data_IF_363442600945
#
_entry.id   IF_363442600945
#
_cell.length_a   1.000
_cell.length_b   1.000
_cell.length_c   1.000
_cell.angle_alpha   90.00
_cell.angle_beta   90.00
_cell.angle_gamma   90.00
#
_symmetry.space_group_name_H-M   'P 1'
#
loop_
_entity.id
_entity.type
_entity.pdbx_description
1 polymer ?
#
# COMPACT_ATOMS: atom_id res chain seq x y z
N UNK A 1 13.02 0.62 -63.22
CA UNK A 1 14.00 -1.01 -64.05
C UNK A 1 15.33 0.13 -63.51
N UNK A 2 15.67 -1.01 -62.66
CA UNK A 2 17.52 -0.91 -62.76
C UNK A 2 17.51 -1.94 -61.18
N UNK A 3 17.54 -3.48 -61.55
CA UNK A 3 18.29 -4.16 -60.77
C UNK A 3 19.77 -4.20 -60.55
N UNK A 4 20.03 -4.40 -59.51
CA UNK A 4 21.26 -4.88 -59.17
C UNK A 4 21.32 -5.70 -57.91
N UNK A 5 22.29 -6.59 -57.79
CA UNK A 5 22.01 -7.77 -56.48
C UNK A 5 23.60 -7.82 -55.85
N UNK A 6 23.32 -8.67 -54.70
CA UNK A 6 24.99 -9.24 -54.32
C UNK A 6 24.97 -8.39 -52.86
N UNK A 7 25.78 -9.19 -52.07
CA UNK A 7 26.05 -10.49 -51.62
C UNK A 7 25.94 -10.74 -50.08
N UNK A 8 25.72 -12.59 -50.57
CA UNK A 8 26.30 -13.83 -49.25
C UNK A 8 27.10 -12.85 -48.30
N UNK A 9 27.32 -12.84 -47.30
CA UNK A 9 28.36 -13.65 -46.19
C UNK A 9 28.04 -14.13 -44.88
N UNK A 10 28.27 -15.19 -44.65
CA UNK A 10 28.09 -15.49 -43.18
C UNK A 10 29.14 -15.94 -42.73
N UNK A 11 29.07 -15.42 -41.55
CA UNK A 11 30.49 -15.45 -40.30
C UNK A 11 29.79 -16.04 -39.18
N UNK A 12 30.03 -17.49 -39.31
CA UNK A 12 30.15 -18.67 -38.28
C UNK A 12 30.65 -18.30 -37.47
N UNK A 13 31.59 -17.60 -36.28
CA UNK A 13 32.13 -17.42 -35.40
C UNK A 13 31.76 -18.99 -34.06
N UNK A 14 32.60 -19.77 -34.35
CA UNK A 14 32.97 -20.73 -33.24
C UNK A 14 34.03 -20.17 -32.30
N UNK A 15 32.81 -20.38 -30.87
CA UNK A 15 33.94 -19.89 -29.84
C UNK A 15 34.43 -20.70 -28.92
N UNK A 16 36.02 -20.82 -28.83
CA UNK A 16 36.78 -22.00 -28.26
C UNK A 16 36.53 -22.17 -26.76
N UNK A 17 36.57 -23.76 -26.14
CA UNK A 17 35.62 -23.90 -24.49
C UNK A 17 36.62 -23.25 -23.95
N UNK A 18 36.07 -22.08 -22.89
CA UNK A 18 36.47 -22.52 -21.66
C UNK A 18 36.77 -23.59 -20.58
N UNK A 19 37.83 -23.82 -19.89
CA UNK A 19 38.05 -24.78 -19.34
C UNK A 19 37.49 -25.40 -18.16
N UNK A 20 36.96 -26.20 -17.34
CA UNK A 20 36.43 -26.13 -15.97
C UNK A 20 37.28 -25.72 -14.76
N UNK A 21 37.02 -24.60 -14.64
CA UNK A 21 37.90 -24.65 -13.06
C UNK A 21 36.78 -24.72 -12.11
N UNK A 22 36.65 -26.22 -11.66
CA UNK A 22 35.63 -26.50 -10.33
C UNK A 22 36.23 -25.42 -9.37
N UNK A 23 36.37 -24.38 -8.52
CA UNK A 23 36.68 -23.61 -6.96
C UNK A 23 35.05 -23.98 -6.55
N UNK A 24 35.23 -24.57 -5.25
CA UNK A 24 34.43 -25.06 -4.11
C UNK A 24 34.14 -23.48 -3.52
N UNK A 25 33.06 -23.29 -3.53
CA UNK A 25 32.64 -22.36 -2.63
C UNK A 25 32.89 -22.69 -1.50
N UNK A 26 33.79 -22.17 -0.64
CA UNK A 26 33.94 -22.14 0.79
C UNK A 26 32.48 -21.66 1.60
N UNK A 27 32.11 -22.50 2.08
CA UNK A 27 31.45 -22.59 3.11
C UNK A 27 31.05 -21.28 4.04
N UNK A 28 30.05 -19.95 3.59
CA UNK A 28 29.82 -19.44 4.16
C UNK A 28 28.80 -19.87 5.80
N UNK A 29 29.55 -19.99 6.11
CA UNK A 29 29.16 -20.80 7.58
C UNK A 29 28.63 -19.52 8.56
N UNK A 30 27.81 -18.77 7.80
CA UNK A 30 26.77 -17.78 8.37
C UNK A 30 26.38 -18.23 10.10
N UNK A 31 26.52 -18.41 11.13
CA UNK A 31 26.43 -18.41 12.63
C UNK A 31 24.89 -17.83 12.78
N UNK A 32 23.95 -18.89 12.39
CA UNK A 32 22.63 -18.60 12.51
C UNK A 32 22.48 -18.51 13.95
N UNK A 33 22.30 -17.20 14.47
CA UNK A 33 22.05 -16.87 15.63
C UNK A 33 20.67 -17.21 16.22
N UNK A 34 20.02 -18.27 17.30
CA UNK A 34 18.84 -18.57 17.21
C UNK A 34 18.06 -16.98 18.12
N UNK A 35 17.45 -15.93 17.00
CA UNK A 35 16.89 -15.19 17.95
C UNK A 35 15.67 -16.07 17.92
N UNK A 36 15.26 -16.40 18.88
CA UNK A 36 14.35 -16.71 19.91
C UNK A 36 13.79 -15.32 20.74
N UNK A 37 13.66 -14.63 19.76
CA UNK A 37 12.45 -13.64 20.59
C UNK A 37 11.52 -14.65 20.95
N UNK A 38 11.20 -14.54 22.22
CA UNK A 38 10.39 -14.86 23.19
C UNK A 38 9.48 -13.48 23.12
N UNK A 39 8.38 -13.56 22.10
CA UNK A 39 7.79 -12.67 22.51
C UNK A 39 6.77 -12.70 23.55
N UNK A 40 6.91 -12.21 24.49
CA UNK A 40 6.41 -12.31 25.99
C UNK A 40 4.82 -11.30 25.33
N UNK A 41 3.62 -12.19 26.57
CA UNK A 41 2.22 -11.69 26.21
C UNK A 41 2.03 -9.83 26.62
N UNK A 42 3.41 -9.37 27.34
CA UNK A 42 3.16 -7.77 27.32
C UNK A 42 3.04 -7.26 26.12
N UNK A 43 3.31 -7.16 25.26
CA UNK A 43 3.15 -6.56 24.04
C UNK A 43 1.43 -6.19 23.63
N UNK A 44 0.28 -7.60 24.08
CA UNK A 44 -0.66 -7.32 23.77
C UNK A 44 -1.68 -6.28 24.42
N UNK A 45 -1.50 -5.45 25.44
CA UNK A 45 -2.30 -4.84 27.02
C UNK A 45 -1.67 -3.36 25.73
N UNK A 46 -0.86 -2.60 25.80
CA UNK A 46 -0.55 -1.52 25.04
C UNK A 46 -1.25 -1.55 23.86
N UNK A 47 -0.73 -2.31 22.95
CA UNK A 47 -1.47 -1.82 21.57
C UNK A 47 -2.80 -1.84 21.32
N UNK A 48 -3.89 -2.32 22.58
CA UNK A 48 -5.32 -2.28 22.65
C UNK A 48 -5.65 -0.82 22.73
N UNK A 49 -4.87 -0.17 23.37
CA UNK A 49 -5.32 1.33 24.27
C UNK A 49 -4.95 1.81 23.08
N UNK A 50 -4.01 2.07 21.83
CA UNK A 50 -4.30 3.12 20.73
C UNK A 50 -4.69 2.57 20.10
N UNK A 51 -5.14 0.83 19.62
CA UNK A 51 -6.47 0.90 18.66
C UNK A 51 -7.96 1.54 19.39
N UNK A 52 -7.88 1.48 20.19
CA UNK A 52 -9.45 1.91 20.94
C UNK A 52 -9.93 3.53 20.11
N UNK A 53 -8.79 4.22 20.96
CA UNK A 53 -8.71 6.09 20.39
C UNK A 53 -8.73 6.24 19.32
N UNK A 54 -8.38 4.99 18.50
CA UNK A 54 -8.28 6.05 17.15
C UNK A 54 -9.49 4.99 15.74
N UNK A 55 -9.91 3.91 16.38
CA UNK A 55 -11.09 3.16 16.09
C UNK A 55 -12.46 4.26 16.32
N UNK A 56 -12.59 4.40 17.91
CA UNK A 56 -13.14 5.83 18.40
C UNK A 56 -13.37 7.25 17.31
N UNK A 57 -12.02 7.59 17.62
CA UNK A 57 -12.29 8.48 16.31
C UNK A 57 -12.90 8.36 14.94
N UNK A 58 -12.30 6.96 14.54
CA UNK A 58 -12.91 6.81 12.68
C UNK A 58 -14.49 6.35 13.31
N UNK A 59 -15.03 5.77 14.26
CA UNK A 59 -16.15 5.39 14.58
C UNK A 59 -17.37 6.59 14.91
N UNK A 60 -16.80 7.77 15.60
CA UNK A 60 -17.48 9.01 15.70
C UNK A 60 -17.72 9.88 14.53
N UNK A 61 -16.19 9.77 13.78
CA UNK A 61 -16.47 10.17 12.05
C UNK A 61 -17.30 9.50 11.48
N UNK A 62 -17.39 8.15 11.45
CA UNK A 62 -18.30 7.32 10.93
C UNK A 62 -19.59 7.55 11.30
N UNK A 63 -19.74 7.89 12.58
CA UNK A 63 -21.43 8.06 13.00
C UNK A 63 -21.49 9.30 12.94
N UNK A 64 -20.79 10.32 12.99
CA UNK A 64 -21.31 11.84 12.20
C UNK A 64 -21.94 11.67 10.87
N UNK A 65 -20.63 10.97 9.76
CA UNK A 65 -20.64 10.73 8.65
C UNK A 65 -22.72 9.93 8.39
N UNK A 66 -22.54 8.97 8.97
CA UNK A 66 -24.08 8.13 9.18
C UNK A 66 -25.16 8.98 9.62
N UNK A 67 -25.15 10.07 10.62
CA UNK A 67 -25.96 10.74 10.69
C UNK A 67 -26.08 12.05 9.83
N UNK A 68 -24.82 12.47 8.96
CA UNK A 68 -25.27 13.22 7.96
C UNK A 68 -25.93 12.35 6.62
N UNK A 69 -25.77 11.36 6.16
CA UNK A 69 -26.28 10.85 5.63
C UNK A 69 -27.98 10.04 5.79
N UNK A 70 -28.18 10.07 6.91
CA UNK A 70 -28.97 9.43 7.19
C UNK A 70 -30.67 10.81 6.86
N UNK A 71 -29.90 11.78 6.64
CA UNK A 71 -30.93 12.96 6.04
C UNK A 71 -31.95 12.77 4.98
N UNK A 72 -32.02 11.33 5.44
CA UNK A 72 -33.63 11.36 4.68
C UNK A 72 -34.90 12.20 5.24
N UNK A 73 -34.39 13.47 5.28
CA UNK A 73 -35.51 14.56 6.46
C UNK A 73 -35.75 15.15 5.29
N UNK A 74 -37.11 15.02 4.53
CA UNK A 74 -38.03 15.99 3.76
C UNK A 74 -37.10 16.95 2.55
N UNK A 75 -38.25 16.84 1.81
CA UNK A 75 -37.95 17.34 0.28
C UNK A 75 -37.98 18.83 0.59
N UNK A 76 -38.36 19.37 1.40
CA UNK A 76 -38.25 21.10 2.05
C UNK A 76 -36.75 21.46 2.22
N UNK A 77 -35.96 20.49 2.36
CA UNK A 77 -34.73 20.69 2.61
C UNK A 77 -33.72 21.08 1.21
N UNK A 78 -34.41 20.60 0.03
CA UNK A 78 -33.60 20.68 -1.13
C UNK A 78 -33.04 22.09 -1.65
N UNK A 79 -33.83 23.02 -1.37
CA UNK A 79 -33.46 24.42 -1.63
C UNK A 79 -32.28 25.14 -0.54
N UNK A 80 -32.33 24.59 0.57
CA UNK A 80 -31.32 25.25 1.50
C UNK A 80 -30.11 24.28 1.85
N UNK A 81 -30.40 23.43 0.76
CA UNK A 81 -28.94 22.07 1.11
C UNK A 81 -27.56 22.55 0.63
N UNK A 82 -27.68 23.44 -0.39
CA UNK A 82 -26.69 23.46 -1.10
C UNK A 82 -25.51 24.60 -0.20
N UNK A 83 -26.13 25.50 0.59
CA UNK A 83 -25.15 26.31 1.44
C UNK A 83 -24.39 25.17 2.51
N UNK A 84 -25.92 24.63 2.73
CA UNK A 84 -24.85 23.35 4.23
C UNK A 84 -23.99 22.74 3.97
N UNK A 85 -24.36 21.99 2.50
CA UNK A 85 -23.18 21.30 1.79
C UNK A 85 -21.59 22.24 1.72
N UNK A 86 -21.68 23.36 1.36
CA UNK A 86 -20.27 23.72 1.31
C UNK A 86 -19.67 24.38 2.51
N UNK A 87 -20.67 24.19 3.61
CA UNK A 87 -20.46 24.97 4.81
C UNK A 87 -19.80 23.82 5.39
N UNK A 88 -20.70 22.23 5.52
CA UNK A 88 -19.96 21.41 6.47
C UNK A 88 -18.64 20.81 5.85
N UNK A 89 -18.54 20.65 4.43
CA UNK A 89 -17.65 20.81 3.68
C UNK A 89 -15.87 21.47 4.04
N UNK A 90 -16.21 22.67 3.90
CA UNK A 90 -15.45 23.78 4.68
C UNK A 90 -14.74 23.43 6.11
N UNK A 91 -15.55 23.03 7.06
CA UNK A 91 -15.76 22.61 8.40
C UNK A 91 -14.91 21.73 8.41
N UNK A 92 -15.15 20.46 7.57
CA UNK A 92 -14.49 18.95 8.05
C UNK A 92 -12.96 19.60 7.61
N UNK A 93 -12.80 20.29 6.12
CA UNK A 93 -11.92 20.70 5.68
C UNK A 93 -10.68 21.24 6.91
N UNK A 94 -11.17 22.04 7.49
CA UNK A 94 -10.48 22.89 8.47
C UNK A 94 -10.16 21.86 9.75
N UNK A 95 -10.97 21.06 10.41
CA UNK A 95 -10.35 20.07 11.69
C UNK A 95 -10.04 19.18 11.02
N UNK A 96 -9.94 18.80 9.72
CA UNK A 96 -9.09 17.43 9.40
C UNK A 96 -7.82 17.83 9.09
N UNK A 97 -7.20 18.87 8.86
CA UNK A 97 -6.11 19.60 8.82
C UNK A 97 -5.50 19.94 10.21
N UNK A 98 -6.45 20.35 11.44
CA UNK A 98 -5.46 20.82 12.60
C UNK A 98 -5.70 19.30 13.11
N UNK A 99 -6.23 18.20 12.96
CA UNK A 99 -6.11 16.99 13.19
C UNK A 99 -5.15 16.24 12.64
N UNK A 100 -4.50 16.61 11.44
CA UNK A 100 -3.21 15.72 10.56
C UNK A 100 -1.78 16.40 11.52
N UNK A 101 -1.85 17.54 11.72
CA UNK A 101 -0.79 18.17 12.70
C UNK A 101 -0.80 17.36 14.10
N UNK A 102 -1.61 16.99 14.57
CA UNK A 102 -1.90 16.72 16.18
C UNK A 102 -1.57 14.60 16.13
N UNK A 103 -2.02 14.42 15.29
CA UNK A 103 -1.20 12.50 15.08
C UNK A 103 0.22 12.41 15.32
N UNK A 104 0.45 11.75 15.93
CA UNK A 104 2.43 10.98 16.02
C UNK A 104 2.34 10.33 14.71
N UNK A 105 1.48 9.58 14.07
CA UNK A 105 1.65 8.26 13.24
C UNK A 105 1.74 9.27 11.99
N UNK A 106 2.48 8.75 10.70
CA UNK A 106 2.95 9.45 9.60
C UNK A 106 1.74 9.02 9.01
N UNK A 107 1.33 7.93 8.95
CA UNK A 107 0.43 6.89 7.67
C UNK A 107 -0.58 7.52 8.11
N UNK A 108 -1.45 7.98 9.20
CA UNK A 108 -2.41 8.82 9.25
C UNK A 108 -2.27 10.27 8.93
N UNK A 109 -1.25 11.15 9.35
CA UNK A 109 -1.22 12.31 8.34
C UNK A 109 -1.71 12.06 6.90
N UNK A 110 -1.11 10.90 6.18
CA UNK A 110 -1.04 10.53 4.43
C UNK A 110 -2.43 11.02 4.52
N UNK A 111 -3.09 10.11 5.00
CA UNK A 111 -4.77 9.65 5.45
C UNK A 111 -5.60 11.03 5.48
N UNK A 112 -5.07 12.27 6.16
CA UNK A 112 -5.88 13.00 6.52
C UNK A 112 -5.80 14.18 5.53
N UNK A 113 -4.37 14.06 5.09
CA UNK A 113 -3.74 15.20 4.21
C UNK A 113 -4.26 14.85 2.80
N UNK A 114 -4.44 13.84 2.36
CA UNK A 114 -5.35 12.72 0.92
C UNK A 114 -6.83 13.44 1.12
N UNK A 115 -7.55 12.82 2.50
CA UNK A 115 -8.99 13.14 2.64
C UNK A 115 -9.36 14.76 2.11
N UNK A 116 -8.37 15.77 2.91
CA UNK A 116 -8.23 17.03 2.63
C UNK A 116 -8.57 17.64 1.49
N UNK A 117 -7.16 16.87 0.41
CA UNK A 117 -7.29 17.44 -1.08
C UNK A 117 -8.51 17.32 -2.10
N UNK A 118 -9.31 15.62 -1.39
CA UNK A 118 -10.07 15.42 -2.64
C UNK A 118 -11.39 16.34 -2.52
N UNK A 119 -11.66 16.61 -3.70
CA UNK A 119 -13.15 17.19 -3.58
C UNK A 119 -14.60 16.71 -3.03
N UNK A 120 -14.95 15.40 -2.90
CA UNK A 120 -15.60 14.78 -2.64
C UNK A 120 -14.86 14.10 -2.00
N UNK A 121 -14.63 14.10 -0.73
CA UNK A 121 -14.16 12.61 0.65
C UNK A 121 -14.65 11.69 0.95
N UNK A 122 -16.54 11.55 0.42
CA UNK A 122 -17.43 10.35 0.80
C UNK A 122 -17.06 9.29 -0.36
N UNK A 123 -17.30 9.86 -1.85
CA UNK A 123 -16.93 9.67 -3.31
C UNK A 123 -15.65 8.52 -3.15
N UNK A 124 -14.64 9.46 -2.42
CA UNK A 124 -13.48 8.41 -2.67
C UNK A 124 -13.31 7.49 -1.51
N UNK A 125 -13.96 7.97 -0.17
CA UNK A 125 -14.01 6.80 0.92
C UNK A 125 -14.57 5.65 -0.02
N UNK A 126 -15.59 5.57 -0.05
CA UNK A 126 -16.67 4.86 -0.66
C UNK A 126 -16.16 4.05 -1.70
N UNK A 127 -15.07 4.52 -2.89
CA UNK A 127 -14.22 3.89 -3.71
C UNK A 127 -12.88 3.22 -3.35
N UNK A 128 -12.34 3.35 -2.13
CA UNK A 128 -11.70 2.87 -1.29
C UNK A 128 -11.95 1.40 -0.81
N UNK A 129 -13.22 1.86 -0.02
CA UNK A 129 -13.82 0.75 0.55
C UNK A 129 -14.17 -0.53 -0.38
N UNK A 130 -15.10 -0.13 -1.35
CA UNK A 130 -14.85 -1.01 -2.66
C UNK A 130 -13.73 -2.08 -3.05
N UNK A 131 -12.22 -1.34 -3.43
CA UNK A 131 -11.37 -1.74 -3.55
C UNK A 131 -10.71 -2.82 -2.74
N UNK A 132 -10.90 -2.07 -1.55
CA UNK A 132 -10.52 -3.20 -0.15
C UNK A 132 -11.73 -4.14 -0.55
N UNK A 133 -13.10 -4.34 -0.31
CA UNK A 133 -13.50 -5.42 -0.68
C UNK A 133 -13.69 -6.12 -1.55
N UNK A 134 -12.98 -5.99 -2.92
CA UNK A 134 -12.67 -6.34 -3.99
C UNK A 134 -10.94 -7.23 -3.52
N UNK A 135 -10.15 -6.38 -2.89
CA UNK A 135 -8.93 -7.30 -2.64
C UNK A 135 -8.82 -8.11 -1.07
N UNK A 136 -10.44 -8.15 -0.22
CA UNK A 136 -10.35 -9.25 0.55
C UNK A 136 -11.18 -10.45 -0.43
N UNK A 137 -11.82 -9.92 -1.11
CA UNK A 137 -12.88 -11.28 -1.68
C UNK A 137 -11.74 -12.17 -2.75
N UNK A 138 -10.73 -11.51 -3.09
CA UNK A 138 -9.83 -11.63 -4.39
C UNK A 138 -8.68 -12.75 -3.78
N UNK A 139 -8.98 -12.03 -1.57
CA UNK A 139 -7.79 -12.92 -1.03
C UNK A 139 -8.26 -14.45 -0.26
N UNK A 140 -10.10 -14.24 -0.28
CA UNK A 140 -10.70 -15.35 -0.05
C UNK A 140 -10.78 -16.57 -0.94
N UNK A 141 -10.92 -15.77 -2.54
CA UNK A 141 -10.74 -16.57 -3.43
C UNK A 141 -9.13 -17.47 -3.78
N UNK A 142 -8.88 -16.68 -3.65
CA UNK A 142 -6.89 -16.95 -3.75
C UNK A 142 -6.13 -16.99 -2.26
N UNK A 143 -6.67 -17.94 -2.10
CA UNK A 143 -5.99 -18.21 -0.36
C UNK A 143 -4.11 -18.45 -0.17
N UNK A 144 -3.43 -18.49 -0.99
CA UNK A 144 -2.08 -18.23 -1.18
C UNK A 144 -1.64 -16.67 -0.66
N UNK A 145 -2.30 -16.14 -1.30
CA UNK A 145 -2.33 -14.57 -1.28
C UNK A 145 -2.35 -14.06 0.62
N UNK A 146 -3.62 -14.45 0.87
CA UNK A 146 -3.64 -14.55 2.41
C UNK A 146 -2.56 -15.13 3.42
N UNK A 147 -2.49 -16.04 3.04
CA UNK A 147 -0.63 -16.94 3.50
C UNK A 147 0.20 -15.83 4.01
N UNK A 148 0.90 -15.80 2.62
CA UNK A 148 1.99 -14.96 2.89
C UNK A 148 1.62 -13.33 3.79
N UNK A 149 0.47 -12.84 3.85
CA UNK A 149 0.28 -11.59 4.04
C UNK A 149 0.15 -11.90 5.62
N UNK A 150 -0.49 -12.76 6.42
CA UNK A 150 -1.48 -12.83 7.53
C UNK A 150 -0.17 -13.11 8.53
N UNK A 151 0.89 -13.42 8.24
CA UNK A 151 1.90 -13.33 8.99
C UNK A 151 2.46 -11.87 9.58
N UNK A 152 2.47 -11.34 8.41
CA UNK A 152 3.50 -10.00 8.79
C UNK A 152 2.13 -8.66 8.60
N UNK A 153 0.97 -9.00 8.71
CA UNK A 153 -0.47 -8.33 9.63
C UNK A 153 -0.02 -7.41 10.58
N UNK A 154 0.38 -7.61 11.92
CA UNK A 154 0.79 -6.61 12.80
C UNK A 154 1.82 -5.54 12.24
N UNK A 155 3.11 -5.81 11.15
CA UNK A 155 3.72 -4.73 11.00
C UNK A 155 3.38 -4.15 9.64
N UNK A 156 1.73 -4.50 9.08
CA UNK A 156 1.51 -3.53 8.03
C UNK A 156 -0.13 -2.96 8.71
N UNK A 157 -0.47 -3.70 10.14
CA UNK A 157 -1.36 -2.48 10.50
C UNK A 157 -1.23 -1.38 10.87
N UNK A 158 0.10 -0.72 11.31
CA UNK A 158 0.58 0.71 11.22
C UNK A 158 0.07 1.91 10.47
N UNK A 159 0.71 0.97 9.57
CA UNK A 159 0.35 1.47 7.54
C UNK A 159 -0.80 1.87 7.26
N UNK A 160 -1.66 0.36 7.99
CA UNK A 160 -2.96 0.80 6.76
C UNK A 160 -3.87 2.13 6.44
N UNK A 161 -3.60 3.31 7.40
CA UNK A 161 -4.54 4.47 7.23
C UNK A 161 -3.25 4.96 5.83
N UNK A 162 -2.37 4.86 5.22
CA UNK A 162 -1.92 5.43 4.61
C UNK A 162 -2.08 4.54 3.13
N UNK A 163 -2.07 2.88 3.33
CA UNK A 163 -2.20 2.07 2.05
C UNK A 163 -3.78 2.48 1.63
N UNK A 164 -4.22 2.55 2.90
CA UNK A 164 -6.21 2.74 2.46
C UNK A 164 -6.16 3.64 1.78
N UNK A 165 -5.86 4.46 1.69
CA UNK A 165 -5.72 6.17 0.50
C UNK A 165 -5.59 5.85 -0.40
N UNK A 166 -4.77 4.86 -1.10
CA UNK A 166 -4.38 4.40 -1.82
C UNK A 166 -4.86 2.80 -2.69
N UNK A 167 -5.54 2.40 -2.34
CA UNK A 167 -6.26 1.02 -2.52
C UNK A 167 -6.50 0.36 -3.89
N UNK A 168 -7.24 1.65 -4.12
CA UNK A 168 -8.20 1.58 -5.59
C UNK A 168 -6.38 1.21 -6.58
N UNK A 169 -5.36 2.13 -6.67
CA UNK A 169 -4.87 2.40 -7.19
C UNK A 169 -3.42 0.65 -7.22
N UNK A 170 -3.84 0.31 -5.48
CA UNK A 170 -2.62 -0.90 -5.55
C UNK A 170 -3.36 -2.11 -5.58
N UNK A 171 -4.87 -2.01 -5.74
CA UNK A 171 -6.20 -3.46 -6.02
C UNK A 171 -5.36 -4.42 -7.29
N UNK A 172 -4.93 -3.47 -8.33
CA UNK A 172 -4.49 -4.37 -9.70
C UNK A 172 -2.93 -5.33 -9.50
N UNK A 173 -2.12 -4.57 -8.48
CA UNK A 173 -1.04 -4.89 -8.38
C UNK A 173 -0.53 -5.77 -6.94
N UNK A 174 -1.38 -5.76 -6.61
CA UNK A 174 -1.52 -6.40 -4.94
C UNK A 174 -0.75 -8.09 -5.49
N UNK A 175 -1.14 -9.28 -6.04
CA UNK A 175 -0.86 -9.73 -6.33
C UNK A 175 0.47 -10.18 -6.82
N UNK A 176 0.92 -9.17 -7.32
CA UNK A 176 2.11 -9.17 -8.18
C UNK A 176 3.90 -8.78 -6.68
N UNK A 177 2.75 -7.71 -6.00
CA UNK A 177 3.23 -7.33 -5.02
C UNK A 177 3.24 -8.30 -3.74
N UNK A 178 2.51 -9.16 -3.47
CA UNK A 178 2.71 -9.62 -2.81
C UNK A 178 3.67 -10.71 -3.07
N UNK A 179 3.41 -11.67 -3.93
CA UNK A 179 4.43 -12.51 -4.66
C UNK A 179 6.04 -12.20 -3.91
N UNK A 180 6.74 -10.87 -4.20
CA UNK A 180 8.08 -10.10 -4.34
C UNK A 180 8.26 -9.94 -3.24
N UNK A 181 7.43 -9.45 -2.12
CA UNK A 181 7.58 -8.41 -1.34
C UNK A 181 7.63 -9.44 0.74
N UNK A 182 7.40 -10.68 0.36
CA UNK A 182 7.60 -11.73 1.07
C UNK A 182 9.03 -11.79 2.05
N UNK A 183 9.87 -11.90 0.99
CA UNK A 183 11.34 -11.98 1.79
C UNK A 183 11.81 -10.62 2.09
N UNK A 184 11.09 -9.81 1.64
CA UNK A 184 11.21 -7.74 1.66
C UNK A 184 10.97 -6.86 2.39
N UNK A 185 9.82 -7.79 3.24
CA UNK A 185 9.00 -6.90 3.66
C UNK A 185 9.39 -6.19 5.18
N UNK A 186 10.08 -7.15 5.78
CA UNK A 186 10.96 -6.20 7.09
C UNK A 186 11.66 -5.11 6.65
N UNK A 187 12.48 -5.05 5.74
CA UNK A 187 13.25 -3.98 5.04
C UNK A 187 12.74 -2.74 4.42
N UNK A 188 11.58 -3.31 4.10
CA UNK A 188 10.17 -2.14 3.31
C UNK A 188 9.37 -1.77 4.27
N UNK A 189 9.13 -2.07 5.43
CA UNK A 189 8.26 -2.01 6.59
C UNK A 189 8.15 -0.38 6.60
N UNK A 190 9.15 0.20 7.65
CA UNK A 190 10.11 1.27 7.79
C UNK A 190 9.86 2.84 6.62
N UNK A 191 9.88 2.19 5.66
CA UNK A 191 9.65 3.30 4.12
C UNK A 191 8.76 3.31 3.84
N UNK A 192 7.27 2.33 4.15
CA UNK A 192 5.88 1.99 3.51
C UNK A 192 5.59 3.54 3.67
N UNK A 193 5.35 4.15 4.65
CA UNK A 193 4.84 5.25 4.65
C UNK A 193 5.20 6.68 3.81
N UNK A 194 6.38 6.59 3.02
CA UNK A 194 7.39 7.38 2.81
C UNK A 194 7.08 6.93 1.07
N UNK A 195 7.13 6.03 0.80
CA UNK A 195 6.56 5.32 -0.33
C UNK A 195 4.97 5.51 -0.80
N UNK A 196 4.31 5.42 0.25
CA UNK A 196 2.58 5.90 -0.09
C UNK A 196 2.57 7.24 -0.23
N UNK A 197 2.95 8.78 0.18
CA UNK A 197 3.34 9.31 -0.21
C UNK A 197 3.46 10.09 -1.26
N UNK A 198 4.57 9.23 -1.84
CA UNK A 198 5.26 9.12 -3.06
C UNK A 198 4.55 8.46 -4.11
N UNK A 199 3.56 7.22 -3.65
CA UNK A 199 2.96 6.62 -4.82
C UNK A 199 2.28 6.84 -6.14
N UNK A 200 2.43 8.61 -6.19
CA UNK A 200 1.72 9.08 -7.33
C UNK A 200 2.33 9.02 -8.79
N UNK A 201 3.94 9.55 -8.27
CA UNK A 201 5.20 9.49 -9.09
C UNK A 201 5.51 7.91 -8.79
N UNK A 202 5.01 6.88 -8.36
CA UNK A 202 5.91 5.46 -8.28
C UNK A 202 5.05 4.90 -9.47
N UNK A 203 3.83 5.02 -9.30
CA UNK A 203 2.70 3.79 -10.16
C UNK A 203 2.74 3.80 -11.63
N UNK A 204 3.14 4.72 -12.60
CA UNK A 204 3.62 4.84 -13.58
C UNK A 204 4.63 3.58 -14.00
N UNK A 205 5.56 3.49 -12.84
CA UNK A 205 6.83 2.72 -13.27
C UNK A 205 6.88 1.60 -12.07
N UNK A 206 5.10 1.55 -11.71
CA UNK A 206 5.31 0.39 -10.45
C UNK A 206 5.08 -1.06 -11.16
N UNK A 207 4.90 -1.69 -12.67
CA UNK A 207 4.91 -2.94 -13.25
C UNK A 207 6.22 -2.94 -13.88
N UNK A 208 7.35 -2.15 -13.92
CA UNK A 208 8.29 -1.94 -13.92
C UNK A 208 9.16 -2.50 -13.09
N UNK A 209 9.14 -1.62 -12.03
CA UNK A 209 9.46 -1.87 -10.76
C UNK A 209 8.99 -3.29 -10.06
N UNK A 210 8.31 -3.87 -10.49
CA UNK A 210 7.76 -5.62 -9.91
C UNK A 210 8.36 -6.26 -10.61
N UNK A 211 8.67 -5.82 -11.95
CA UNK A 211 9.23 -6.99 -12.45
C UNK A 211 11.06 -7.00 -12.57
N UNK A 212 11.61 -6.38 -11.78
CA UNK A 212 13.04 -5.86 -11.25
C UNK A 212 13.52 -5.68 -10.06
N UNK A 213 12.34 -6.04 -9.24
CA UNK A 213 12.59 -5.83 -7.57
C UNK A 213 13.69 -6.43 -6.81
N UNK A 214 13.58 -7.93 -8.02
CA UNK A 214 14.43 -9.14 -6.94
C UNK A 214 16.05 -8.34 -7.26
N UNK A 215 15.98 -7.40 -8.17
CA UNK A 215 17.79 -7.04 -8.75
C UNK A 215 17.32 -5.20 -8.05
N UNK A 216 16.52 -4.99 -7.87
CA UNK A 216 16.88 -3.06 -6.74
C UNK A 216 16.87 -4.13 -5.14
N UNK A 217 16.23 -4.69 -5.02
CA UNK A 217 16.40 -5.31 -3.30
C UNK A 217 17.46 -6.10 -2.62
N UNK A 218 18.51 -6.32 -3.44
CA UNK A 218 20.10 -6.86 -3.31
C UNK A 218 20.75 -5.35 -3.03
N UNK A 219 20.40 -4.17 -3.07
CA UNK A 219 21.16 -3.18 -3.17
C UNK A 219 20.34 -2.04 -1.84
N UNK A 220 19.51 -2.43 -1.74
CA UNK A 220 18.11 -1.89 -0.41
C UNK A 220 19.41 -2.23 0.71
#
# INVERSE_FOLDING_TARGET
>A
ATSSPMMTRAARRRRPGFGATLLAPRGYRGSVSPVRRAAGPEVSEAFVGIEESAWAVALTAAALWATCRTGELSEDFVLRGGAFKASCHQLLRNQVQIAAGMVPNLAFRIFLSRLASVPDPCKFLAGQTAAGLNLAGSLVVRPFVARVILPHSPAILPHLPAIYTRLSILEPHVPGIVRILDPYLGMVEPHLDRIMERMDQIEPHLPYILLHLDVLAKHC
#
